data_IF_098729365510
#
_entry.id   IF_098729365510
#
_cell.length_a   1.000
_cell.length_b   1.000
_cell.length_c   1.000
_cell.angle_alpha   90.00
_cell.angle_beta   90.00
_cell.angle_gamma   90.00
#
_symmetry.space_group_name_H-M   'P 1'
#
loop_
_entity.id
_entity.type
_entity.pdbx_description
1 polymer ?
#
# COMPACT_ATOMS: atom_id res chain seq x y z
N UNK A 1 1.54 42.90 -29.63
CA UNK A 1 1.65 42.24 -31.24
C UNK A 1 2.69 41.11 -31.05
N UNK A 2 2.92 39.84 -31.55
CA UNK A 2 3.40 38.85 -31.94
C UNK A 2 2.34 37.36 -31.81
N UNK A 3 1.86 37.28 -32.75
CA UNK A 3 0.84 35.93 -32.16
C UNK A 3 1.98 34.63 -33.01
N UNK A 4 1.73 33.58 -32.31
CA UNK A 4 2.76 32.05 -32.24
C UNK A 4 1.31 31.17 -32.65
N UNK A 5 1.10 30.87 -33.40
CA UNK A 5 -0.11 29.85 -33.82
C UNK A 5 0.54 28.39 -33.94
N UNK A 6 0.31 27.65 -32.73
CA UNK A 6 0.95 26.36 -32.86
C UNK A 6 0.05 25.59 -34.03
N UNK A 7 1.00 24.60 -35.01
CA UNK A 7 0.33 23.74 -35.90
C UNK A 7 -0.08 21.73 -34.96
N UNK A 8 -0.97 21.73 -35.18
CA UNK A 8 -1.35 20.25 -34.44
C UNK A 8 -0.88 19.21 -35.54
N UNK A 9 -0.10 18.23 -35.46
CA UNK A 9 -0.18 17.25 -36.29
C UNK A 9 -0.45 15.87 -35.79
N UNK A 10 -1.79 15.64 -36.10
CA UNK A 10 -1.87 14.44 -35.56
C UNK A 10 -1.87 13.35 -36.87
N UNK A 11 -1.00 12.00 -36.41
CA UNK A 11 -0.62 11.11 -37.09
C UNK A 11 -1.26 9.53 -36.66
N UNK A 12 -2.27 9.59 -37.52
CA UNK A 12 -3.19 8.26 -37.44
C UNK A 12 -2.42 6.98 -38.21
N UNK A 13 -1.96 6.16 -37.56
CA UNK A 13 -1.50 4.92 -38.20
C UNK A 13 -2.56 3.74 -37.89
N UNK A 14 -3.04 3.65 -39.41
CA UNK A 14 -3.66 2.24 -39.81
C UNK A 14 -3.13 0.86 -40.04
N UNK A 15 -3.55 0.29 -39.00
CA UNK A 15 -3.12 -1.30 -39.17
C UNK A 15 -3.80 -2.21 -40.12
N UNK A 16 -3.76 -2.59 -41.14
CA UNK A 16 -4.08 -3.40 -41.80
C UNK A 16 -4.17 -4.61 -41.67
N UNK A 17 -5.47 -5.29 -41.21
CA UNK A 17 -4.76 -6.75 -40.79
C UNK A 17 -5.33 -7.71 -42.06
N UNK A 18 -4.13 -8.64 -42.50
CA UNK A 18 -4.26 -9.48 -43.68
C UNK A 18 -4.56 -10.87 -43.15
N UNK A 19 -5.55 -10.99 -43.43
CA UNK A 19 -6.14 -12.61 -43.15
C UNK A 19 -5.79 -13.26 -44.68
N UNK A 20 -4.53 -14.65 -44.31
CA UNK A 20 -4.51 -15.64 -45.27
C UNK A 20 -5.28 -16.59 -44.93
N UNK A 21 -5.92 -16.88 -46.01
CA UNK A 21 -6.70 -18.32 -45.26
C UNK A 21 -6.34 -19.71 -46.66
N UNK A 22 -5.48 -20.43 -45.36
CA UNK A 22 -5.49 -21.91 -46.57
C UNK A 22 -5.78 -22.98 -46.09
N UNK A 23 -6.63 -23.36 -47.01
CA UNK A 23 -7.31 -24.43 -47.14
C UNK A 23 -6.69 -25.86 -47.38
N UNK A 24 -6.71 -26.81 -46.51
CA UNK A 24 -5.90 -28.26 -46.75
C UNK A 24 -7.18 -29.23 -46.05
N UNK A 25 -7.89 -29.90 -47.44
CA UNK A 25 -8.36 -30.88 -46.67
C UNK A 25 -7.83 -32.20 -46.78
N UNK A 26 -7.81 -32.99 -45.80
CA UNK A 26 -6.84 -34.37 -45.47
C UNK A 26 -7.83 -35.27 -44.19
N UNK A 27 -8.29 -36.36 -45.04
CA UNK A 27 -9.06 -36.89 -44.55
C UNK A 27 -7.95 -37.76 -43.28
N UNK A 28 -8.08 -38.45 -42.18
CA UNK A 28 -7.70 -39.06 -41.12
C UNK A 28 -8.45 -39.82 -40.06
N UNK A 29 -8.76 -40.98 -40.15
CA UNK A 29 -8.98 -41.99 -39.30
C UNK A 29 -9.27 -41.42 -38.03
N UNK A 30 -10.82 -41.60 -37.01
CA UNK A 30 -10.53 -41.77 -36.10
C UNK A 30 -9.89 -42.48 -34.81
N UNK A 31 -9.12 -42.15 -33.98
CA UNK A 31 -8.77 -42.92 -33.13
C UNK A 31 -9.14 -42.15 -31.38
N UNK A 32 -10.17 -43.19 -30.95
CA UNK A 32 -10.58 -42.37 -29.63
C UNK A 32 -9.58 -42.76 -28.98
N UNK A 33 -8.80 -41.51 -28.48
CA UNK A 33 -8.26 -41.33 -27.14
C UNK A 33 -8.97 -41.25 -26.22
N UNK A 34 -9.08 -42.07 -25.22
CA UNK A 34 -9.58 -41.35 -23.88
C UNK A 34 -8.61 -40.87 -23.13
N UNK A 35 -8.70 -39.38 -23.48
CA UNK A 35 -7.98 -38.41 -22.84
C UNK A 35 -8.69 -38.07 -21.32
N UNK A 36 -8.32 -38.37 -20.21
CA UNK A 36 -9.25 -38.09 -18.43
C UNK A 36 -8.86 -36.43 -18.67
N UNK A 37 -10.01 -35.58 -18.55
CA UNK A 37 -9.94 -34.57 -18.28
C UNK A 37 -9.92 -33.57 -17.32
N UNK A 38 -8.93 -34.18 -16.73
CA UNK A 38 -8.25 -34.11 -15.43
C UNK A 38 -7.00 -32.64 -15.38
N UNK A 39 -6.28 -32.65 -16.35
CA UNK A 39 -5.40 -31.77 -16.61
C UNK A 39 -5.59 -29.99 -16.49
N UNK A 40 -6.79 -30.08 -17.77
CA UNK A 40 -7.10 -28.50 -17.51
C UNK A 40 -7.82 -27.85 -16.69
N UNK A 41 -8.87 -28.29 -15.57
CA UNK A 41 -9.52 -28.16 -14.46
C UNK A 41 -8.35 -27.57 -13.70
N UNK A 42 -7.26 -28.21 -13.68
CA UNK A 42 -6.49 -28.17 -12.48
C UNK A 42 -5.69 -26.29 -13.12
N UNK A 43 -5.51 -26.34 -14.14
CA UNK A 43 -4.52 -25.58 -14.53
C UNK A 43 -5.14 -24.11 -14.70
N UNK A 44 -6.85 -24.33 -14.80
CA UNK A 44 -7.64 -22.99 -14.80
C UNK A 44 -7.42 -22.72 -13.11
N UNK A 45 -7.91 -23.48 -12.48
CA UNK A 45 -7.95 -23.22 -10.74
C UNK A 45 -6.89 -22.75 -10.24
N UNK A 46 -5.33 -22.99 -10.80
CA UNK A 46 -4.03 -22.62 -10.68
C UNK A 46 -4.17 -20.98 -10.96
N UNK A 47 -4.41 -20.82 -11.84
CA UNK A 47 -4.52 -19.01 -12.63
C UNK A 47 -5.37 -18.98 -12.14
N UNK A 48 -6.79 -19.06 -11.25
CA UNK A 48 -7.22 -18.49 -11.00
C UNK A 48 -6.82 -17.58 -9.09
N UNK A 49 -6.31 -18.77 -9.11
CA UNK A 49 -5.21 -18.44 -7.42
C UNK A 49 -4.40 -17.82 -7.89
N UNK A 50 -3.38 -17.56 -8.92
CA UNK A 50 -2.24 -16.57 -8.82
C UNK A 50 -3.26 -15.46 -9.12
N UNK A 51 -4.15 -15.54 -9.83
CA UNK A 51 -4.86 -13.69 -10.08
C UNK A 51 -5.32 -13.65 -8.89
N UNK A 52 -5.89 -14.20 -8.28
CA UNK A 52 -6.63 -13.32 -6.88
C UNK A 52 -5.51 -13.33 -5.78
N UNK A 53 -4.35 -13.59 -5.45
CA UNK A 53 -3.56 -13.40 -4.66
C UNK A 53 -2.52 -12.01 -5.62
N UNK A 54 -2.64 -11.94 -6.86
CA UNK A 54 -2.15 -10.76 -7.12
C UNK A 54 -2.69 -9.59 -7.28
N UNK A 55 -4.30 -9.72 -7.15
CA UNK A 55 -5.42 -8.35 -6.68
C UNK A 55 -5.30 -8.32 -5.21
N UNK A 56 -5.13 -8.90 -4.26
CA UNK A 56 -4.92 -8.57 -2.79
C UNK A 56 -3.46 -7.94 -3.28
N UNK A 57 -2.47 -8.23 -3.36
CA UNK A 57 -1.06 -7.75 -3.30
C UNK A 57 -1.28 -6.24 -3.65
N UNK A 58 -1.96 -6.28 -5.48
CA UNK A 58 -1.81 -5.14 -5.80
C UNK A 58 -2.69 -3.79 -4.96
N UNK A 59 -3.86 -4.26 -4.12
CA UNK A 59 -4.94 -3.77 -3.46
C UNK A 59 -4.34 -3.00 -2.36
N UNK A 60 -3.46 -4.10 -1.68
CA UNK A 60 -2.71 -3.93 -0.40
C UNK A 60 -1.82 -2.71 -0.61
N UNK A 61 -1.08 -3.17 -1.49
CA UNK A 61 0.22 -2.10 -1.74
C UNK A 61 -0.38 -0.26 -2.24
N UNK A 62 -1.41 -0.77 -2.99
CA UNK A 62 -1.91 0.77 -3.37
C UNK A 62 -2.40 1.45 -1.81
N UNK A 63 -3.01 0.51 -1.19
CA UNK A 63 -3.64 1.36 0.20
C UNK A 63 -2.22 1.45 1.42
N UNK A 64 -1.66 1.23 1.25
CA UNK A 64 0.52 1.18 1.70
C UNK A 64 0.70 2.29 1.20
N UNK A 65 0.86 2.85 -0.50
CA UNK A 65 1.10 3.46 -1.14
C UNK A 65 0.35 5.06 -0.52
N UNK A 66 -1.16 4.81 -0.77
CA UNK A 66 -1.72 5.76 -0.75
C UNK A 66 -1.67 6.25 1.04
N UNK A 67 -1.13 5.39 2.33
CA UNK A 67 -0.64 5.58 3.40
C UNK A 67 0.52 7.16 3.45
N UNK A 68 1.37 6.34 2.43
CA UNK A 68 2.91 7.06 3.10
C UNK A 68 2.70 8.12 2.05
N UNK A 69 2.18 8.68 1.21
CA UNK A 69 1.62 9.45 0.08
C UNK A 69 0.83 10.45 0.44
N UNK A 70 -0.54 10.27 1.64
CA UNK A 70 -0.91 11.40 2.14
C UNK A 70 -0.02 11.60 3.84
N UNK A 71 0.87 11.16 3.94
CA UNK A 71 1.72 11.01 5.39
C UNK A 71 2.30 11.98 5.37
N UNK A 72 3.07 11.78 3.22
CA UNK A 72 4.26 12.90 2.84
C UNK A 72 2.99 14.08 2.90
N UNK A 73 1.91 14.28 2.14
CA UNK A 73 1.56 15.10 2.32
C UNK A 73 1.29 16.29 3.68
N UNK A 74 1.05 15.61 4.67
CA UNK A 74 0.49 15.75 6.19
C UNK A 74 2.19 16.26 6.74
N UNK A 75 3.46 15.62 6.31
CA UNK A 75 4.13 16.84 6.79
C UNK A 75 4.68 18.03 6.18
N UNK A 76 4.49 17.69 4.56
CA UNK A 76 4.38 19.21 3.30
C UNK A 76 4.24 20.35 4.38
N UNK A 77 2.34 20.08 4.45
CA UNK A 77 1.34 21.21 5.10
C UNK A 77 1.92 21.39 6.50
N UNK A 78 2.42 20.65 7.68
CA UNK A 78 2.64 20.99 8.87
C UNK A 78 4.35 21.99 8.76
N UNK A 79 4.96 21.31 8.18
CA UNK A 79 6.40 21.61 8.31
C UNK A 79 6.44 23.49 7.74
N UNK A 80 5.92 23.51 6.32
CA UNK A 80 6.24 24.50 5.55
C UNK A 80 4.94 25.52 6.02
N UNK A 81 3.87 25.02 6.77
CA UNK A 81 2.56 25.99 6.89
C UNK A 81 1.85 26.31 5.76
N UNK A 82 1.33 25.46 5.07
CA UNK A 82 0.30 25.36 3.93
C UNK A 82 -0.94 25.42 4.40
N UNK A 83 -1.38 25.99 3.64
CA UNK A 83 -2.94 25.72 4.03
C UNK A 83 -3.82 24.00 3.62
N UNK A 84 -4.52 23.61 3.77
CA UNK A 84 -5.22 22.97 3.49
C UNK A 84 -4.75 21.16 4.19
N UNK A 85 -3.86 21.95 5.69
CA UNK A 85 -3.39 20.62 6.63
C UNK A 85 -4.58 19.71 6.95
N UNK A 86 -5.56 20.17 7.26
CA UNK A 86 -7.26 19.58 7.60
C UNK A 86 -7.48 18.68 7.06
N UNK A 87 -7.61 19.04 5.33
CA UNK A 87 -7.46 18.39 4.63
C UNK A 87 -7.05 17.06 3.83
N UNK A 88 -5.21 17.34 4.37
CA UNK A 88 -4.61 16.33 4.24
C UNK A 88 -4.52 15.51 5.41
N UNK A 89 -4.78 15.50 6.67
CA UNK A 89 -5.51 14.70 7.71
C UNK A 89 -6.57 14.07 7.31
N UNK A 90 -7.83 14.79 6.91
CA UNK A 90 -8.78 13.95 7.16
C UNK A 90 -8.67 12.94 5.64
N UNK A 91 -8.15 12.85 5.01
CA UNK A 91 -7.94 12.43 3.53
C UNK A 91 -6.81 11.35 3.95
N UNK A 92 -5.92 11.45 4.96
CA UNK A 92 -5.10 10.35 5.72
C UNK A 92 -6.27 9.37 6.67
N UNK A 93 -6.62 10.39 7.20
CA UNK A 93 -7.88 9.38 8.27
C UNK A 93 -8.40 8.31 7.14
N UNK A 94 -9.21 8.69 6.32
CA UNK A 94 -10.09 7.72 5.27
C UNK A 94 -9.47 6.95 4.70
N UNK A 95 -7.76 7.21 4.64
CA UNK A 95 -7.20 5.49 4.15
C UNK A 95 -6.92 4.98 5.00
N UNK A 96 -7.09 4.70 6.14
CA UNK A 96 -7.08 4.33 8.11
C UNK A 96 -8.17 3.05 7.60
N UNK A 97 -9.53 3.95 6.93
CA UNK A 97 -10.62 3.33 7.38
C UNK A 97 -10.68 2.33 6.32
N UNK A 98 -10.34 3.20 4.90
CA UNK A 98 -10.15 1.89 3.95
C UNK A 98 -9.24 0.53 3.77
N UNK A 99 -8.04 0.50 4.50
CA UNK A 99 -6.74 -0.46 5.20
C UNK A 99 -7.80 -1.26 6.41
N UNK A 100 -8.13 -1.35 7.27
CA UNK A 100 -9.35 -2.00 8.18
C UNK A 100 -10.17 -2.50 6.81
N UNK A 101 -11.01 -1.74 6.44
CA UNK A 101 -12.22 -2.72 5.57
C UNK A 101 -11.25 -3.28 4.75
N UNK A 102 -10.00 -3.16 4.07
CA UNK A 102 -9.62 -4.56 3.47
C UNK A 102 -9.18 -5.89 4.26
N UNK A 103 -9.03 -6.03 5.16
CA UNK A 103 -8.50 -6.80 6.33
C UNK A 103 -10.04 -7.57 6.24
N UNK A 104 -11.24 -6.90 6.92
CA UNK A 104 -12.48 -7.60 7.09
C UNK A 104 -12.80 -9.27 6.33
N UNK A 105 -12.96 -8.97 4.93
CA UNK A 105 -12.92 -10.30 4.23
C UNK A 105 -12.27 -11.57 4.84
N UNK A 106 -11.68 -11.44 5.57
CA UNK A 106 -10.48 -12.75 5.92
C UNK A 106 -11.01 -12.81 7.57
N UNK A 107 -11.07 -11.34 8.30
CA UNK A 107 -10.88 -11.39 9.72
C UNK A 107 -11.83 -10.75 10.51
N UNK A 108 -13.09 -10.57 10.09
CA UNK A 108 -14.23 -10.04 10.13
C UNK A 108 -14.53 -8.37 10.34
N UNK A 109 -15.61 -8.30 10.84
CA UNK A 109 -16.10 -6.77 10.90
C UNK A 109 -15.38 -6.09 11.73
N UNK A 110 -15.13 -6.82 13.75
CA UNK A 110 -14.60 -6.51 14.41
C UNK A 110 -13.21 -6.21 14.48
N UNK A 111 -12.31 -7.21 14.01
CA UNK A 111 -11.14 -7.11 13.71
C UNK A 111 -10.75 -5.77 12.34
N UNK A 112 -11.41 -5.75 11.72
CA UNK A 112 -11.48 -4.29 10.68
C UNK A 112 -11.21 -2.97 11.44
N UNK A 113 -12.53 -3.01 12.33
CA UNK A 113 -12.86 -1.84 13.01
C UNK A 113 -12.02 -1.75 14.18
N UNK A 114 -11.31 -2.55 14.73
CA UNK A 114 -10.15 -2.40 15.71
C UNK A 114 -9.21 -1.45 15.23
N UNK A 115 -8.34 -2.64 14.08
CA UNK A 115 -7.63 -2.09 12.76
C UNK A 115 -7.41 -0.56 12.63
N UNK A 116 -8.66 -0.34 12.23
CA UNK A 116 -9.18 1.38 12.25
C UNK A 116 -8.82 1.87 13.07
N UNK A 117 -8.99 1.78 14.61
CA UNK A 117 -9.48 2.10 15.46
C UNK A 117 -7.71 3.05 16.19
N UNK A 118 -7.00 2.06 15.89
CA UNK A 118 -5.47 1.81 15.99
C UNK A 118 -4.76 2.81 15.19
N UNK A 119 -5.25 2.10 13.66
CA UNK A 119 -3.92 3.56 12.91
C UNK A 119 -4.84 4.94 13.01
N UNK A 120 -5.99 5.04 13.35
CA UNK A 120 -6.41 6.62 13.32
C UNK A 120 -6.12 6.91 14.88
N UNK A 121 -5.86 6.23 15.78
CA UNK A 121 -4.74 6.70 16.99
C UNK A 121 -3.21 7.26 16.64
N UNK A 122 -2.89 6.41 15.56
CA UNK A 122 -1.29 6.10 15.14
C UNK A 122 -0.93 7.26 14.17
N UNK A 123 -2.45 7.56 13.50
CA UNK A 123 -1.88 8.97 12.85
C UNK A 123 -2.65 10.36 13.28
N UNK A 124 -3.21 10.63 14.78
CA UNK A 124 -3.76 11.62 15.01
C UNK A 124 -2.25 11.73 16.28
N UNK A 125 -1.64 10.81 16.89
CA UNK A 125 -0.63 10.83 17.68
C UNK A 125 1.02 11.89 16.67
N UNK A 126 0.69 10.78 15.71
CA UNK A 126 2.07 11.80 14.38
C UNK A 126 1.91 12.81 14.13
N UNK A 127 0.61 13.42 13.88
CA UNK A 127 -0.06 14.61 14.14
C UNK A 127 0.72 15.22 14.55
N UNK A 128 0.58 15.23 16.21
CA UNK A 128 1.00 16.40 16.83
C UNK A 128 2.11 15.83 17.47
N UNK A 129 2.87 14.64 17.22
CA UNK A 129 4.35 14.85 16.82
C UNK A 129 5.08 15.56 15.74
N UNK A 130 4.16 16.06 14.89
CA UNK A 130 5.06 16.89 13.69
C UNK A 130 4.65 18.56 14.16
N UNK A 131 3.56 18.80 14.86
CA UNK A 131 3.05 20.14 15.08
C UNK A 131 4.41 20.64 16.37
N UNK A 132 4.80 19.16 17.60
CA UNK A 132 5.61 19.67 18.57
C UNK A 132 6.94 19.85 17.96
N UNK A 133 7.35 18.64 17.18
CA UNK A 133 8.91 19.15 15.92
C UNK A 133 8.84 20.54 15.24
N UNK A 134 7.29 20.99 14.74
CA UNK A 134 7.58 22.48 14.44
C UNK A 134 8.01 23.35 15.04
N UNK A 135 6.92 23.13 16.72
CA UNK A 135 7.43 24.74 17.06
C UNK A 135 8.64 24.36 18.44
N UNK A 136 9.28 23.96 17.68
CA UNK A 136 10.75 23.37 19.16
C UNK A 136 10.35 22.87 20.14
N UNK A 137 9.05 22.67 20.61
CA UNK A 137 8.85 22.40 22.40
C UNK A 137 9.12 20.51 21.98
N UNK A 138 10.48 20.10 22.86
CA UNK A 138 10.96 18.99 22.83
C UNK A 138 10.10 18.30 23.87
N UNK A 139 9.50 18.78 25.09
CA UNK A 139 8.88 17.92 26.00
C UNK A 139 7.76 17.81 25.39
N UNK A 140 6.52 18.01 24.83
CA UNK A 140 5.26 17.68 24.11
C UNK A 140 5.78 16.69 22.47
N UNK A 141 7.26 16.89 22.47
CA UNK A 141 7.77 15.92 21.14
C UNK A 141 7.98 14.64 21.60
N UNK A 142 8.49 15.03 22.64
CA UNK A 142 8.90 13.59 23.83
C UNK A 142 7.37 12.49 23.94
N UNK A 143 6.62 13.59 24.83
CA UNK A 143 5.32 12.51 24.79
C UNK A 143 5.06 11.95 23.61
N UNK A 144 4.53 12.99 22.75
CA UNK A 144 3.95 12.39 21.75
C UNK A 144 4.66 11.50 20.97
N UNK A 145 6.19 11.19 20.38
CA UNK A 145 7.04 9.92 20.21
C UNK A 145 6.70 8.84 21.31
N UNK A 146 6.60 9.08 22.69
CA UNK A 146 6.29 8.06 23.59
C UNK A 146 5.02 7.42 23.47
N UNK A 147 4.04 8.14 22.98
CA UNK A 147 3.12 7.50 22.51
C UNK A 147 2.76 6.98 21.39
N UNK A 148 3.38 7.28 19.88
CA UNK A 148 3.14 6.83 18.89
C UNK A 148 3.76 5.67 18.79
N UNK A 149 4.90 5.39 19.34
CA UNK A 149 5.94 4.35 19.87
C UNK A 149 4.92 2.94 20.54
N UNK A 150 3.93 3.73 21.82
CA UNK A 150 3.31 2.70 22.33
C UNK A 150 1.95 2.14 21.41
N UNK A 151 1.65 2.90 20.25
CA UNK A 151 0.19 2.51 19.59
C UNK A 151 1.05 2.02 18.33
N UNK A 152 2.56 1.96 17.94
CA UNK A 152 3.14 0.69 17.07
C UNK A 152 2.97 -0.50 17.76
N UNK A 153 3.64 -0.63 18.98
CA UNK A 153 3.36 -2.37 19.80
C UNK A 153 2.12 -2.55 19.81
N UNK A 154 0.94 -1.47 20.08
CA UNK A 154 0.05 -2.07 19.95
C UNK A 154 -0.92 -2.68 18.81
N UNK A 155 -0.54 -2.25 17.70
CA UNK A 155 -0.68 -2.53 16.66
C UNK A 155 -0.04 -4.03 16.14
N UNK A 156 1.10 -4.03 16.77
CA UNK A 156 2.15 -5.11 16.19
C UNK A 156 1.59 -5.94 17.35
N UNK A 157 1.12 -5.70 18.31
CA UNK A 157 0.86 -7.02 18.78
C UNK A 157 -1.10 -7.83 18.71
N UNK A 158 -1.74 -6.51 18.01
CA UNK A 158 -2.75 -6.63 17.16
C UNK A 158 -2.76 -7.71 16.35
N UNK A 159 -1.73 -7.08 14.85
CA UNK A 159 -1.75 -7.97 13.63
C UNK A 159 -1.18 -9.26 14.50
N UNK A 160 -0.11 -9.47 15.35
CA UNK A 160 0.62 -10.96 15.53
C UNK A 160 -0.06 -11.70 16.18
N UNK A 161 -1.67 -11.32 16.78
CA UNK A 161 -2.37 -12.25 17.82
C UNK A 161 -3.35 -12.63 16.44
N UNK A 162 -3.51 -11.70 15.74
CA UNK A 162 -4.83 -11.85 14.51
C UNK A 162 -4.24 -13.22 13.16
N UNK A 163 -2.72 -13.13 13.27
CA UNK A 163 -1.95 -13.97 12.26
C UNK A 163 -1.03 -14.57 12.68
N UNK A 164 -0.55 -15.63 12.94
CA UNK A 164 0.58 -16.63 13.08
C UNK A 164 1.43 -16.79 12.23
N UNK A 165 1.60 -16.06 11.24
CA UNK A 165 2.19 -15.97 10.42
C UNK A 165 3.39 -14.41 10.34
N UNK A 166 2.19 -13.41 10.99
CA UNK A 166 2.86 -12.28 11.48
C UNK A 166 3.91 -12.64 13.34
N UNK A 167 5.04 -12.66 12.49
CA UNK A 167 5.49 -12.69 14.04
C UNK A 167 6.01 -11.54 14.84
N UNK A 168 5.55 -11.32 16.31
CA UNK A 168 5.49 -10.16 16.99
C UNK A 168 6.74 -9.30 17.23
N UNK A 169 8.09 -10.01 17.13
CA UNK A 169 9.06 -9.45 16.95
C UNK A 169 9.50 -8.90 15.44
N UNK A 170 9.17 -9.40 14.70
CA UNK A 170 9.34 -9.22 13.35
C UNK A 170 8.32 -7.65 12.67
N UNK A 171 7.13 -7.51 13.51
CA UNK A 171 6.47 -6.60 13.23
C UNK A 171 6.23 -5.21 14.08
N UNK A 172 7.19 -5.32 15.56
CA UNK A 172 7.73 -4.71 16.19
C UNK A 172 9.13 -4.06 15.46
N UNK A 173 9.59 -4.63 14.71
CA UNK A 173 10.69 -3.90 14.10
C UNK A 173 10.44 -3.22 12.92
N UNK A 174 9.18 -3.63 12.44
CA UNK A 174 9.04 -3.31 11.22
C UNK A 174 8.19 -2.07 11.69
N UNK A 175 7.58 -2.14 12.45
CA UNK A 175 6.96 -0.58 12.92
C UNK A 175 7.30 0.15 13.99
N UNK A 176 8.88 0.11 13.77
CA UNK A 176 9.57 1.02 14.62
C UNK A 176 10.50 1.06 13.51
N UNK A 177 11.05 1.03 12.62
CA UNK A 177 11.84 1.60 11.38
C UNK A 177 11.12 2.60 10.75
N UNK A 178 9.47 2.14 10.55
CA UNK A 178 8.46 2.87 10.19
C UNK A 178 8.73 4.43 10.64
N UNK A 179 8.28 4.04 12.06
CA UNK A 179 8.23 5.41 12.71
C UNK A 179 9.71 6.29 12.63
N UNK A 180 10.62 5.58 12.77
CA UNK A 180 12.14 6.30 12.30
C UNK A 180 12.43 6.67 11.23
N UNK A 181 12.22 6.26 10.41
CA UNK A 181 12.22 6.81 8.61
C UNK A 181 11.19 7.91 8.56
N UNK A 182 9.65 7.55 9.27
CA UNK A 182 9.12 8.91 8.91
C UNK A 182 9.07 10.05 10.25
N UNK A 183 10.26 9.83 10.46
CA UNK A 183 10.71 10.85 11.90
C UNK A 183 11.83 11.57 11.42
N UNK A 184 12.55 10.88 10.56
CA UNK A 184 13.51 11.39 9.65
C UNK A 184 13.63 12.13 8.43
N UNK A 185 12.17 11.79 7.86
CA UNK A 185 11.93 12.43 6.48
C UNK A 185 11.60 14.28 7.21
N UNK A 186 10.44 14.01 8.41
CA UNK A 186 9.98 15.26 9.00
C UNK A 186 10.76 15.91 9.30
N UNK A 187 11.78 15.66 10.25
CA UNK A 187 13.03 16.24 10.07
C UNK A 187 14.05 17.15 9.54
N UNK A 188 14.12 16.46 8.15
CA UNK A 188 15.03 16.84 6.89
C UNK A 188 14.01 17.91 6.33
N UNK A 189 12.65 17.45 6.38
CA UNK A 189 11.71 18.86 5.75
C UNK A 189 12.02 20.14 6.57
N UNK A 190 11.95 19.79 8.17
CA UNK A 190 12.06 20.80 8.73
C UNK A 190 13.22 21.63 8.81
N UNK A 191 13.95 21.30 8.57
CA UNK A 191 15.47 21.88 8.38
C UNK A 191 15.67 22.28 6.59
N UNK A 192 14.64 22.48 5.63
CA UNK A 192 14.47 22.57 4.51
C UNK A 192 15.89 21.98 3.87
N UNK A 193 16.23 20.91 4.34
CA UNK A 193 17.50 19.55 3.59
C UNK A 193 16.65 19.08 2.58
N UNK A 194 15.99 19.64 1.70
CA UNK A 194 15.50 18.93 0.24
C UNK A 194 15.37 17.59 -0.18
N UNK A 195 17.16 17.45 0.07
CA UNK A 195 17.42 16.45 -0.93
C UNK A 195 17.84 15.23 0.39
N UNK A 196 17.87 15.34 1.54
CA UNK A 196 17.56 14.23 2.39
C UNK A 196 15.93 13.95 3.01
N UNK A 197 14.98 15.32 2.82
CA UNK A 197 13.74 14.99 2.45
C UNK A 197 13.30 13.93 1.78
N UNK A 198 13.78 14.08 0.36
CA UNK A 198 13.46 13.16 -0.53
C UNK A 198 13.75 11.28 -0.58
N UNK A 199 15.50 11.37 0.06
CA UNK A 199 15.64 10.30 0.42
C UNK A 199 15.19 9.67 1.21
N UNK A 200 14.97 10.53 2.31
CA UNK A 200 14.15 9.59 3.41
C UNK A 200 12.60 9.40 2.98
N UNK A 201 11.99 9.93 1.85
CA UNK A 201 10.45 9.74 1.57
C UNK A 201 10.72 8.19 0.78
N UNK A 202 11.77 8.04 -0.21
CA UNK A 202 12.59 6.88 -0.77
C UNK A 202 12.34 5.90 -0.33
N UNK A 203 13.22 5.59 1.03
CA UNK A 203 13.15 4.80 2.19
C UNK A 203 12.17 4.08 2.87
N UNK A 204 11.08 5.58 3.27
CA UNK A 204 9.60 5.03 3.67
C UNK A 204 8.75 4.59 2.85
N UNK A 205 9.26 4.89 1.55
CA UNK A 205 8.74 4.67 0.61
C UNK A 205 8.46 2.54 0.26
N UNK A 206 10.04 2.17 0.53
CA UNK A 206 10.53 0.55 -0.09
C UNK A 206 10.16 0.26 1.35
N UNK A 207 10.35 0.65 2.22
CA UNK A 207 9.54 0.24 3.71
C UNK A 207 8.18 -0.48 3.45
N UNK A 208 7.64 0.73 3.61
CA UNK A 208 5.93 0.75 3.51
C UNK A 208 5.73 -0.81 2.37
N UNK A 209 6.34 -0.60 1.02
CA UNK A 209 5.88 -1.58 0.40
C UNK A 209 6.37 -3.32 0.98
N UNK A 210 7.26 -3.29 1.26
CA UNK A 210 7.94 -4.37 1.90
C UNK A 210 6.74 -5.26 3.64
N UNK A 211 6.26 -4.05 4.07
CA UNK A 211 5.33 -4.06 5.08
C UNK A 211 4.49 -5.05 4.20
N UNK A 212 3.95 -4.19 3.23
CA UNK A 212 2.35 -4.63 2.78
C UNK A 212 2.52 -6.20 1.69
N UNK A 213 3.68 -6.20 1.59
CA UNK A 213 3.86 -7.76 0.88
C UNK A 213 4.08 -8.73 1.82
N UNK A 214 4.25 -8.47 3.24
CA UNK A 214 4.53 -9.18 3.96
C UNK A 214 2.92 -9.29 5.05
N UNK A 215 2.18 -8.70 5.06
CA UNK A 215 1.28 -8.74 5.22
C UNK A 215 0.40 -9.20 4.74
N UNK A 216 0.33 -9.09 3.36
CA UNK A 216 -0.22 -10.00 2.26
C UNK A 216 -0.10 -11.51 2.19
N UNK A 217 1.58 -11.85 2.33
CA UNK A 217 1.45 -13.07 2.17
C UNK A 217 1.27 -13.73 3.81
N UNK A 218 1.37 -12.99 4.77
CA UNK A 218 0.40 -13.44 5.67
C UNK A 218 -1.11 -14.11 5.63
N UNK A 219 -1.79 -13.20 4.91
CA UNK A 219 -3.14 -13.57 4.72
C UNK A 219 -3.25 -14.88 3.88
N UNK A 220 -2.42 -14.61 2.78
CA UNK A 220 -2.66 -15.77 1.87
C UNK A 220 -2.47 -16.92 2.44
N UNK A 221 -1.19 -16.91 3.45
CA UNK A 221 -0.51 -18.23 4.18
C UNK A 221 -1.87 -18.71 4.87
N UNK A 222 -1.97 -17.98 5.80
CA UNK A 222 -3.72 -17.85 6.58
C UNK A 222 -4.80 -18.69 6.01
N UNK A 223 -5.51 -18.00 4.74
CA UNK A 223 -6.27 -18.09 4.15
C UNK A 223 -6.43 -18.93 2.73
N UNK A 224 -5.83 -19.87 2.64
CA UNK A 224 -4.83 -20.92 1.21
C UNK A 224 -6.54 -20.90 0.59
N UNK A 225 -7.66 -21.51 0.97
CA UNK A 225 -8.73 -21.75 0.19
C UNK A 225 -9.72 -20.36 -0.03
N UNK A 226 -9.14 -19.39 0.07
CA UNK A 226 -9.50 -17.86 -0.20
C UNK A 226 -9.34 -17.15 -1.71
N UNK A 227 -7.98 -17.83 -1.89
CA UNK A 227 -7.32 -17.75 -3.56
C UNK A 227 -7.05 -18.87 -4.46
#
# INVERSE_FOLDING_TARGET
MKHFRSLAVLSFVVFASVMSACNNAGETKETKSDSSGTGDHDKMAANTNYEKKGELRTAMRQLWEDHVTWTRNVILCVMDGLPGTDQAVARLLKNQDDIGNAIKPYYGDDAGKKLTDLLRVHITTAADLLKAAKSDNNAAFDEANKKWTANADEISDFLSKANPNWPLDDMKMMMHDHLKLTTEEAVARKKKDYDADVKAYDKVHDEILKMSDMLTDGIVKQYPDKF
#
